data_IF_666387392199
#
_entry.id   IF_666387392199
#
_cell.length_a   1.000
_cell.length_b   1.000
_cell.length_c   1.000
_cell.angle_alpha   90.00
_cell.angle_beta   90.00
_cell.angle_gamma   90.00
#
_symmetry.space_group_name_H-M   'P 1'
#
loop_
_entity.id
_entity.type
_entity.pdbx_description
1 polymer ?
#
# COMPACT_ATOMS: atom_id res chain seq x y z
N UNK A 1 -13.71 -13.14 -21.47
CA UNK A 1 -13.15 -12.16 -20.82
C UNK A 1 -13.18 -12.81 -19.22
N UNK A 2 -12.33 -12.86 -17.82
CA UNK A 2 -12.07 -13.59 -16.65
C UNK A 2 -13.08 -14.69 -16.71
N UNK A 3 -12.48 -15.47 -17.55
CA UNK A 3 -12.68 -16.89 -17.47
C UNK A 3 -14.45 -17.50 -17.73
N UNK A 4 -14.95 -16.77 -18.23
CA UNK A 4 -16.20 -16.97 -18.44
C UNK A 4 -17.17 -16.22 -17.63
N UNK A 5 -16.58 -15.27 -17.05
CA UNK A 5 -17.31 -14.29 -15.50
C UNK A 5 -17.98 -13.13 -17.00
N UNK A 6 -17.54 -12.91 -17.56
CA UNK A 6 -18.10 -11.56 -18.50
C UNK A 6 -19.50 -12.05 -19.05
N UNK A 7 -20.00 -13.60 -18.60
CA UNK A 7 -21.16 -13.82 -19.52
C UNK A 7 -22.49 -13.16 -18.60
N UNK A 8 -21.76 -13.59 -17.26
CA UNK A 8 -23.03 -12.86 -15.96
C UNK A 8 -23.17 -11.14 -15.67
N UNK A 9 -21.94 -10.85 -16.29
CA UNK A 9 -21.73 -9.23 -15.66
C UNK A 9 -20.80 -8.74 -17.22
N UNK A 10 -21.58 -6.73 -17.71
CA UNK A 10 -20.36 -6.08 -18.30
C UNK A 10 -18.84 -6.10 -17.66
N UNK A 11 -18.85 -5.96 -16.53
CA UNK A 11 -17.94 -5.76 -15.95
C UNK A 11 -16.63 -6.05 -15.79
N UNK A 12 -16.91 -7.66 -16.29
CA UNK A 12 -16.14 -8.80 -16.49
C UNK A 12 -16.01 -8.99 -17.92
N UNK A 13 -16.49 -8.33 -18.76
CA UNK A 13 -16.25 -8.60 -20.25
C UNK A 13 -15.48 -7.42 -21.04
N UNK A 14 -14.15 -7.54 -20.66
CA UNK A 14 -12.93 -7.69 -21.09
C UNK A 14 -12.45 -7.76 -22.08
N UNK A 15 -11.66 -7.07 -23.24
CA UNK A 15 -11.17 -7.15 -24.16
C UNK A 15 -9.73 -7.37 -24.19
N UNK A 16 -9.20 -8.13 -23.82
CA UNK A 16 -7.49 -8.16 -23.39
C UNK A 16 -6.78 -7.50 -24.50
N UNK A 17 -7.31 -8.30 -25.52
CA UNK A 17 -6.26 -7.99 -26.95
C UNK A 17 -6.35 -6.58 -26.88
N UNK A 18 -7.53 -5.32 -26.73
CA UNK A 18 -7.56 -4.03 -27.05
C UNK A 18 -6.63 -3.31 -25.55
N UNK A 19 -6.16 -4.10 -25.26
CA UNK A 19 -5.55 -3.33 -23.68
C UNK A 19 -4.37 -3.53 -23.52
N UNK A 20 -3.36 -3.81 -24.76
CA UNK A 20 -2.25 -4.37 -24.59
C UNK A 20 -1.62 -3.10 -24.30
N UNK A 21 -1.59 -2.27 -23.87
CA UNK A 21 -1.05 -0.90 -23.40
C UNK A 21 -0.87 -0.81 -21.92
N UNK A 22 -1.76 -0.98 -21.39
CA UNK A 22 -2.35 -0.92 -20.00
C UNK A 22 -1.50 -2.17 -19.41
N UNK A 23 -1.60 -3.37 -20.11
CA UNK A 23 -0.59 -4.47 -19.77
C UNK A 23 0.71 -4.31 -20.01
N UNK A 24 1.35 -3.48 -20.66
CA UNK A 24 2.72 -3.30 -20.72
C UNK A 24 3.11 -2.45 -20.19
N UNK A 25 2.34 -1.30 -19.70
CA UNK A 25 2.50 -0.37 -18.35
C UNK A 25 2.55 -1.32 -17.31
N UNK A 26 1.85 -2.04 -16.76
CA UNK A 26 1.83 -3.18 -15.12
C UNK A 26 2.61 -4.13 -15.31
N UNK A 27 3.06 -4.47 -16.60
CA UNK A 27 4.02 -5.70 -16.43
C UNK A 27 5.23 -4.34 -16.16
N UNK A 28 5.47 -3.49 -17.02
CA UNK A 28 6.79 -2.28 -16.95
C UNK A 28 6.54 -1.85 -15.09
N UNK A 29 5.28 -1.25 -14.50
CA UNK A 29 5.64 -1.29 -13.48
C UNK A 29 5.93 -2.33 -12.81
N UNK A 30 5.59 -3.41 -12.66
CA UNK A 30 6.18 -4.94 -11.92
C UNK A 30 7.54 -5.16 -12.03
N UNK A 31 8.15 -5.05 -13.21
CA UNK A 31 9.43 -5.65 -13.19
C UNK A 31 10.27 -4.16 -13.03
N UNK A 32 10.05 -2.87 -13.55
CA UNK A 32 10.62 -1.82 -12.87
C UNK A 32 10.50 -1.81 -11.06
N UNK A 33 9.45 -2.01 -10.65
CA UNK A 33 9.68 -2.14 -9.21
C UNK A 33 10.29 -3.05 -8.45
N UNK A 34 10.60 -4.91 -9.30
CA UNK A 34 11.20 -5.25 -9.13
C UNK A 34 13.12 -5.03 -8.96
N UNK A 35 13.58 -4.46 -10.05
CA UNK A 35 14.76 -4.38 -10.80
C UNK A 35 14.95 -3.06 -9.67
N UNK A 36 13.92 -1.76 -9.32
CA UNK A 36 14.39 -0.75 -8.04
C UNK A 36 14.47 -1.54 -7.07
N UNK A 37 13.97 -2.47 -6.57
CA UNK A 37 13.93 -3.10 -5.11
C UNK A 37 15.22 -4.00 -4.93
N UNK A 38 16.04 -4.25 -6.35
CA UNK A 38 17.21 -5.36 -5.79
C UNK A 38 18.68 -4.63 -6.17
N UNK A 39 17.94 -3.66 -6.98
CA UNK A 39 19.52 -3.17 -8.02
C UNK A 39 19.60 -1.15 -6.95
N UNK A 40 18.70 -0.83 -6.91
CA UNK A 40 18.55 0.43 -6.79
C UNK A 40 18.74 1.18 -5.14
N UNK A 41 18.70 -0.26 -4.27
CA UNK A 41 17.99 -0.07 -2.82
C UNK A 41 19.39 0.52 -1.93
N UNK A 42 20.16 0.96 -2.54
CA UNK A 42 21.15 1.71 -1.75
C UNK A 42 22.14 0.86 -0.72
N UNK A 43 22.02 1.60 0.87
CA UNK A 43 22.95 1.17 1.86
C UNK A 43 21.48 0.12 2.59
N UNK A 44 20.29 0.80 2.58
CA UNK A 44 18.78 0.34 2.83
C UNK A 44 18.31 1.66 3.81
N UNK A 45 19.41 2.41 4.22
CA UNK A 45 19.15 3.34 5.27
C UNK A 45 19.23 4.57 4.87
N UNK A 46 18.10 5.19 5.32
CA UNK A 46 17.67 6.60 5.35
C UNK A 46 18.61 7.42 6.59
N UNK A 47 19.68 7.82 5.74
CA UNK A 47 20.45 8.92 5.94
C UNK A 47 19.80 10.24 6.40
N UNK A 48 19.70 10.33 7.82
CA UNK A 48 18.82 11.31 8.89
C UNK A 48 20.16 12.20 8.83
N UNK A 49 19.97 14.15 8.45
CA UNK A 49 20.78 15.12 8.73
C UNK A 49 21.15 14.76 10.42
N UNK A 50 22.54 15.35 11.01
CA UNK A 50 22.54 15.33 12.29
C UNK A 50 21.62 16.44 12.81
N UNK A 51 21.47 17.44 12.13
CA UNK A 51 20.60 18.45 12.60
C UNK A 51 19.13 18.04 12.94
N UNK A 52 18.87 17.19 12.44
CA UNK A 52 17.45 16.52 12.46
C UNK A 52 17.10 15.86 13.59
N UNK A 53 18.38 14.80 13.63
CA UNK A 53 19.03 14.19 14.91
C UNK A 53 19.02 15.59 16.49
N UNK A 54 19.36 16.17 16.03
CA UNK A 54 19.86 17.23 17.39
C UNK A 54 18.27 17.44 17.70
N UNK A 55 17.02 18.08 16.28
CA UNK A 55 16.32 18.58 16.76
C UNK A 55 15.23 17.61 17.79
N UNK A 56 15.32 16.87 17.15
CA UNK A 56 14.33 15.24 17.45
C UNK A 56 14.53 14.80 19.38
N UNK A 57 15.45 14.72 19.48
CA UNK A 57 16.12 14.92 20.79
C UNK A 57 16.30 15.61 21.62
N UNK A 58 15.89 17.15 21.23
CA UNK A 58 15.12 18.00 21.91
C UNK A 58 13.94 17.84 21.77
N UNK A 59 13.39 17.60 21.36
CA UNK A 59 11.56 17.73 21.38
C UNK A 59 11.07 16.22 22.45
N UNK A 60 12.25 15.16 22.35
CA UNK A 60 11.61 13.99 22.86
C UNK A 60 12.15 13.98 24.23
N UNK A 61 11.39 13.83 25.25
CA UNK A 61 11.64 13.95 26.63
C UNK A 61 12.87 12.59 26.70
N UNK A 62 12.83 11.64 25.73
CA UNK A 62 13.68 10.23 25.81
C UNK A 62 14.61 9.86 24.37
N UNK A 63 15.95 10.09 24.54
CA UNK A 63 16.70 9.53 23.34
C UNK A 63 16.49 8.32 22.72
N UNK A 64 15.70 8.34 21.99
CA UNK A 64 14.99 6.92 20.79
C UNK A 64 16.18 7.13 19.68
N UNK A 65 16.80 8.28 19.53
CA UNK A 65 17.23 8.36 17.81
C UNK A 65 19.29 9.03 18.28
N UNK A 66 19.72 7.48 17.92
CA UNK A 66 20.85 7.57 18.10
C UNK A 66 21.55 7.00 16.52
N UNK A 67 20.83 6.99 15.52
CA UNK A 67 21.05 6.27 14.58
C UNK A 67 20.93 7.10 13.04
N UNK A 68 22.04 7.62 12.61
CA UNK A 68 22.72 8.20 11.70
C UNK A 68 21.63 7.57 10.08
N UNK A 69 21.10 6.28 10.27
CA UNK A 69 20.63 4.86 9.85
C UNK A 69 19.28 4.53 9.93
N UNK A 70 18.16 4.75 9.78
CA UNK A 70 17.13 4.35 9.53
C UNK A 70 16.88 3.43 8.50
N UNK A 71 16.93 1.96 8.97
CA UNK A 71 16.28 1.18 7.85
C UNK A 71 14.80 1.62 7.37
N UNK A 72 14.70 1.70 5.58
CA UNK A 72 13.46 2.20 5.25
C UNK A 72 12.74 0.84 4.67
N UNK A 73 13.67 -0.27 4.69
CA UNK A 73 12.73 -1.15 3.99
C UNK A 73 11.02 -2.02 5.10
N UNK A 74 10.09 -1.82 4.93
CA UNK A 74 8.89 -2.18 5.47
C UNK A 74 8.67 -3.76 5.47
N UNK A 75 9.18 -4.13 6.44
CA UNK A 75 9.00 -5.98 6.76
C UNK A 75 10.90 -6.38 7.16
N UNK A 76 12.01 -5.35 7.02
CA UNK A 76 13.21 -6.06 7.42
C UNK A 76 13.71 -5.29 8.32
N UNK A 77 13.61 -3.92 8.58
CA UNK A 77 14.05 -3.71 9.52
C UNK A 77 12.73 -2.32 10.81
N UNK A 78 12.57 -2.44 11.89
CA UNK A 78 11.77 -1.79 12.64
C UNK A 78 12.34 -0.84 13.31
N UNK A 79 12.37 0.07 13.85
CA UNK A 79 12.52 0.92 14.53
C UNK A 79 13.49 0.42 15.95
N UNK A 80 14.34 0.62 16.48
CA UNK A 80 14.83 -0.16 17.17
C UNK A 80 14.70 -0.50 18.59
N UNK A 81 14.80 -2.28 18.78
CA UNK A 81 14.73 -2.79 19.58
C UNK A 81 13.33 -2.93 20.15
N UNK A 82 12.28 -2.91 19.12
CA UNK A 82 10.45 -3.31 18.93
C UNK A 82 11.31 -4.53 17.65
N UNK A 83 11.41 -5.83 18.16
CA UNK A 83 11.35 -7.11 17.71
C UNK A 83 9.64 -7.72 16.90
N UNK A 84 9.59 -6.63 15.85
CA UNK A 84 8.54 -6.91 15.44
C UNK A 84 8.54 -8.34 14.52
N UNK A 85 7.31 -8.77 15.08
CA UNK A 85 7.61 -10.06 15.05
C UNK A 85 7.40 -10.66 13.82
N UNK A 86 7.66 -11.89 12.88
CA UNK A 86 7.69 -11.94 11.85
C UNK A 86 6.27 -11.96 10.77
N UNK A 87 5.90 -12.34 12.28
CA UNK A 87 3.76 -12.11 11.77
C UNK A 87 3.79 -10.57 11.50
N UNK A 88 4.63 -9.59 11.33
CA UNK A 88 3.97 -8.65 11.13
C UNK A 88 4.46 -8.22 9.35
N UNK A 89 5.34 -9.27 8.79
CA UNK A 89 5.74 -9.29 7.61
C UNK A 89 5.24 -9.71 6.56
N UNK A 90 4.16 -8.58 6.42
CA UNK A 90 2.78 -8.57 5.15
C UNK A 90 3.31 -9.22 4.29
N UNK A 91 4.96 -8.86 3.41
CA UNK A 91 4.66 -8.37 2.10
C UNK A 91 6.18 -9.49 2.14
N UNK A 92 6.26 -10.62 2.83
CA UNK A 92 6.95 -11.78 2.34
C UNK A 92 6.48 -13.13 1.86
N UNK A 93 7.23 -13.73 0.71
CA UNK A 93 6.59 -14.46 -0.21
C UNK A 93 5.98 -15.56 0.82
N UNK A 94 6.12 -16.01 1.93
CA UNK A 94 5.52 -16.68 3.33
C UNK A 94 4.10 -16.37 3.46
N UNK A 95 3.96 -14.94 3.52
CA UNK A 95 2.62 -14.62 3.91
C UNK A 95 1.78 -14.98 2.77
N UNK A 96 2.08 -14.46 1.48
CA UNK A 96 0.87 -15.02 0.28
C UNK A 96 0.76 -16.22 0.80
N UNK A 97 1.32 -17.55 1.52
CA UNK A 97 0.37 -18.65 1.71
C UNK A 97 -0.22 -18.79 3.00
N UNK A 98 -0.29 -17.76 3.51
CA UNK A 98 -1.39 -18.16 4.73
C UNK A 98 -2.63 -17.37 4.63
N UNK A 99 -3.46 -18.10 5.17
CA UNK A 99 -4.82 -17.32 5.41
C UNK A 99 -4.74 -15.90 5.56
N UNK A 100 -4.12 -15.46 6.52
CA UNK A 100 -4.21 -13.79 6.92
C UNK A 100 -3.48 -12.89 5.28
N UNK A 101 -2.32 -13.31 4.84
CA UNK A 101 -2.14 -12.78 3.90
C UNK A 101 -2.73 -13.20 2.48
N UNK A 102 -3.86 -13.98 2.35
CA UNK A 102 -4.56 -14.41 1.00
C UNK A 102 -5.38 -13.09 1.23
N UNK A 103 -6.34 -13.61 2.68
CA UNK A 103 -7.12 -12.46 3.31
C UNK A 103 -6.92 -10.67 2.78
N UNK A 104 -5.73 -10.50 3.22
CA UNK A 104 -5.18 -8.93 2.84
C UNK A 104 -4.85 -8.79 1.20
N UNK A 105 -4.19 -9.45 0.51
CA UNK A 105 -3.90 -9.31 -0.77
C UNK A 105 -5.03 -9.63 -1.91
N UNK A 106 -5.42 -10.46 -1.87
CA UNK A 106 -6.19 -10.71 -2.26
C UNK A 106 -7.86 -10.35 -1.99
N UNK A 107 -8.01 -9.96 -1.06
CA UNK A 107 -9.58 -9.44 -0.73
C UNK A 107 -9.32 -7.82 -0.45
N UNK A 108 -8.28 -7.48 -0.10
CA UNK A 108 -7.59 -6.05 0.30
C UNK A 108 -7.73 -5.58 -1.23
N UNK A 109 -6.64 -6.36 -2.21
CA UNK A 109 -6.66 -6.14 -3.74
C UNK A 109 -7.89 -5.83 -4.76
N UNK A 110 -9.04 -6.84 -4.21
CA UNK A 110 -10.13 -6.93 -4.85
C UNK A 110 -10.94 -5.93 -4.53
N UNK A 111 -10.92 -5.27 -2.82
CA UNK A 111 -12.07 -4.37 -2.60
C UNK A 111 -11.28 -2.76 -3.25
N UNK A 112 -10.39 -2.64 -3.16
CA UNK A 112 -9.34 -1.94 -3.71
C UNK A 112 -9.71 -1.26 -4.97
N UNK A 113 -9.71 -2.60 -6.12
CA UNK A 113 -10.08 -1.93 -7.18
C UNK A 113 -11.60 -2.26 -7.55
N UNK A 114 -12.45 -2.78 -7.15
CA UNK A 114 -13.57 -2.62 -7.07
C UNK A 114 -14.03 -0.77 -6.67
N UNK A 115 -13.78 -0.70 -5.52
CA UNK A 115 -13.89 0.22 -4.77
C UNK A 115 -13.43 1.64 -5.70
N UNK A 116 -11.86 1.88 -6.38
CA UNK A 116 -11.94 2.66 -7.54
C UNK A 116 -12.68 2.21 -8.81
N UNK A 117 -13.16 1.71 -9.22
CA UNK A 117 -14.08 1.49 -10.41
C UNK A 117 -15.42 1.93 -9.80
N UNK A 118 -16.11 1.36 -8.81
CA UNK A 118 -16.99 2.12 -8.64
C UNK A 118 -17.20 3.75 -8.11
N UNK A 119 -15.66 4.62 -7.75
CA UNK A 119 -15.93 5.45 -7.60
C UNK A 119 -15.74 6.40 -8.64
N UNK A 120 -15.05 5.90 -9.70
CA UNK A 120 -15.09 6.61 -11.16
C UNK A 120 -13.87 6.42 -11.44
N UNK A 121 -12.67 6.61 -10.24
CA UNK A 121 -11.63 6.77 -10.20
C UNK A 121 -10.58 6.31 -9.52
N UNK A 122 -9.02 6.49 -9.57
CA UNK A 122 -8.45 6.31 -8.29
C UNK A 122 -7.98 7.10 -6.95
N UNK A 123 -7.70 6.96 -5.86
CA UNK A 123 -7.35 7.64 -4.86
C UNK A 123 -6.71 8.94 -5.43
N UNK A 124 -5.80 9.02 -5.50
CA UNK A 124 -4.82 9.86 -6.41
C UNK A 124 -5.56 11.29 -7.59
N UNK A 125 -6.36 10.18 -8.78
CA UNK A 125 -7.36 11.15 -9.38
C UNK A 125 -8.21 11.72 -8.92
N UNK A 126 -8.77 11.28 -7.87
CA UNK A 126 -9.54 11.96 -6.97
C UNK A 126 -9.30 13.36 -6.17
N UNK A 127 -8.21 13.09 -5.56
CA UNK A 127 -7.49 13.56 -4.64
C UNK A 127 -6.40 14.72 -4.95
N UNK A 128 -5.94 14.56 -6.04
CA UNK A 128 -4.73 15.19 -6.65
C UNK A 128 -5.62 16.32 -7.64
N UNK A 129 -6.05 15.48 -8.89
CA UNK A 129 -7.36 16.24 -9.96
C UNK A 129 -7.88 16.78 -9.81
N UNK A 130 -9.01 15.76 -9.29
CA UNK A 130 -10.46 15.82 -8.85
C UNK A 130 -10.43 17.50 -7.83
N UNK A 131 -9.84 17.07 -6.27
CA UNK A 131 -9.69 18.56 -5.65
C UNK A 131 -9.28 19.40 -6.40
N UNK A 132 -8.33 19.65 -6.99
CA UNK A 132 -7.72 20.64 -7.60
C UNK A 132 -8.62 21.92 -8.38
N UNK A 133 -9.41 21.35 -9.52
CA UNK A 133 -10.27 21.49 -10.25
C UNK A 133 -11.78 21.69 -9.48
N UNK A 134 -11.81 21.38 -8.35
CA UNK A 134 -13.25 21.78 -7.28
C UNK A 134 -14.20 20.82 -7.38
N UNK A 135 -14.27 19.66 -7.92
CA UNK A 135 -15.13 18.80 -8.53
C UNK A 135 -15.80 18.20 -7.02
N UNK A 136 -17.30 18.65 -6.86
CA UNK A 136 -17.86 17.97 -5.56
C UNK A 136 -18.10 16.48 -5.65
N UNK A 137 -18.07 15.74 -7.04
CA UNK A 137 -18.05 14.48 -6.68
C UNK A 137 -16.73 14.05 -6.01
N UNK A 138 -15.46 14.26 -6.40
CA UNK A 138 -14.34 14.11 -5.96
C UNK A 138 -13.89 14.23 -4.60
N UNK A 139 -14.38 15.53 -3.73
CA UNK A 139 -14.90 16.01 -3.15
C UNK A 139 -15.19 14.51 -2.06
N UNK A 140 -16.56 14.29 -2.01
CA UNK A 140 -17.22 13.04 -1.62
C UNK A 140 -16.68 11.66 -1.84
N UNK A 141 -16.07 11.98 -2.55
CA UNK A 141 -15.11 10.43 -2.91
C UNK A 141 -14.01 10.36 -2.16
N UNK A 142 -13.25 11.06 -1.40
CA UNK A 142 -12.12 12.17 -0.87
C UNK A 142 -12.76 11.75 0.79
N UNK A 143 -13.71 12.49 1.08
CA UNK A 143 -14.20 12.01 2.61
C UNK A 143 -14.16 10.77 2.69
N UNK A 144 -14.84 9.90 1.53
CA UNK A 144 -15.28 8.31 1.59
C UNK A 144 -14.00 7.66 2.24
N UNK A 145 -12.99 7.93 1.34
CA UNK A 145 -11.67 7.09 0.90
C UNK A 145 -11.28 7.53 2.39
N UNK A 146 -11.36 8.41 3.02
CA UNK A 146 -10.84 9.06 4.13
C UNK A 146 -11.56 8.21 5.62
N UNK A 147 -13.41 7.92 5.22
CA UNK A 147 -13.82 7.58 6.19
C UNK A 147 -13.40 5.65 6.50
N UNK A 148 -13.51 5.45 5.28
CA UNK A 148 -12.75 3.65 4.81
C UNK A 148 -11.73 3.76 5.63
N UNK A 149 -10.25 4.49 5.12
CA UNK A 149 -9.07 4.62 5.58
C UNK A 149 -9.25 4.80 7.22
N UNK A 150 -9.83 5.18 7.69
CA UNK A 150 -9.77 5.31 9.36
C UNK A 150 -10.60 3.88 10.01
N UNK A 151 -12.18 3.54 9.35
CA UNK A 151 -12.46 2.53 9.92
C UNK A 151 -11.41 1.14 10.01
N UNK A 152 -10.64 0.96 8.54
CA UNK A 152 -10.15 -0.01 8.08
C UNK A 152 -9.00 0.15 9.56
N UNK A 153 -8.34 1.05 9.54
CA UNK A 153 -7.05 1.23 10.19
C UNK A 153 -7.54 1.10 11.50
N UNK A 154 -8.33 1.45 12.01
CA UNK A 154 -8.93 1.90 13.67
C UNK A 154 -9.90 0.72 14.52
N UNK A 155 -10.64 -0.05 13.62
CA UNK A 155 -12.01 -1.23 13.37
C UNK A 155 -11.24 -2.48 13.24
N UNK A 156 -10.78 -2.67 11.18
CA UNK A 156 -10.69 -3.61 10.92
C UNK A 156 -9.46 -4.24 10.98
N UNK A 157 -8.41 -3.60 10.63
CA UNK A 157 -6.96 -3.61 10.81
C UNK A 157 -6.40 -4.58 12.00
N UNK A 158 -6.97 -3.67 13.35
CA UNK A 158 -6.35 -4.49 14.82
C UNK A 158 -7.20 -5.97 15.05
N UNK A 159 -7.97 -6.84 14.48
CA UNK A 159 -8.86 -7.69 14.49
C UNK A 159 -7.84 -9.30 13.48
N UNK A 160 -7.67 -8.26 11.83
CA UNK A 160 -7.06 -9.08 10.77
C UNK A 160 -5.59 -9.37 11.40
N UNK A 161 -4.89 -8.35 12.05
CA UNK A 161 -3.51 -8.54 12.46
C UNK A 161 -2.91 -9.71 13.80
N UNK A 162 -4.58 -9.87 14.69
CA UNK A 162 -4.58 -11.11 15.49
C UNK A 162 -5.06 -12.29 15.09
N UNK A 163 -5.50 -12.30 13.82
CA UNK A 163 -5.67 -13.85 12.97
C UNK A 163 -4.28 -14.74 12.42
N UNK A 164 -3.46 -15.11 13.62
CA UNK A 164 -2.51 -15.88 13.35
C UNK A 164 -2.75 -17.28 13.39
N UNK A 165 -3.04 -17.89 12.17
CA UNK A 165 -3.65 -19.21 11.58
C UNK A 165 -2.17 -19.33 10.08
#
# INVERSE_FOLDING_TARGET
AADGAGKYADFFDFEWGKQGWNLMVALGAMFGGYIAANYFGGDGLAHISQATIDTLNQISPEPYLNAENVHIVPGKDTMHGVNLPEWWNLYSWKSLFTVRGLIIILGGGFLIGFGARYAGGCTSGHAISGIANLQLPSLVAVIGFFVGGLIMTWLILPYILQITI
#
